data_IF_550054209567
#
_entry.id   IF_550054209567
#
_cell.length_a   1.000
_cell.length_b   1.000
_cell.length_c   1.000
_cell.angle_alpha   90.00
_cell.angle_beta   90.00
_cell.angle_gamma   90.00
#
_symmetry.space_group_name_H-M   'P 1'
#
loop_
_entity.id
_entity.type
_entity.pdbx_description
1 polymer ?
#
# COMPACT_ATOMS: atom_id res chain seq x y z
N UNK A 1 -2.16 -18.96 15.43
CA UNK A 1 -0.68 -18.98 15.45
C UNK A 1 -0.49 -18.64 14.75
N UNK A 2 0.42 -17.60 14.18
CA UNK A 2 1.70 -17.33 13.53
C UNK A 2 2.95 -18.08 13.58
N UNK A 3 2.99 -18.59 11.97
CA UNK A 3 4.51 -19.05 11.39
C UNK A 3 5.48 -17.97 11.68
N UNK A 4 5.37 -16.85 11.87
CA UNK A 4 6.33 -16.02 12.11
C UNK A 4 6.61 -15.00 12.90
N UNK A 5 7.33 -14.61 14.02
CA UNK A 5 7.16 -14.06 14.97
C UNK A 5 9.11 -13.49 15.28
N UNK A 6 9.06 -12.27 15.67
CA UNK A 6 10.35 -11.80 15.41
C UNK A 6 10.28 -10.43 14.69
N UNK A 7 11.65 -10.06 14.37
CA UNK A 7 11.90 -8.92 13.58
C UNK A 7 13.32 -9.57 12.26
N UNK A 8 12.30 -9.47 11.31
CA UNK A 8 12.80 -9.30 9.58
C UNK A 8 13.02 -8.75 8.72
N UNK A 9 13.71 -8.70 7.62
CA UNK A 9 13.46 -8.14 6.63
C UNK A 9 12.47 -8.53 5.36
N UNK A 10 12.09 -7.67 5.01
CA UNK A 10 10.84 -7.75 3.58
C UNK A 10 11.62 -7.12 2.49
N UNK A 11 12.24 -8.50 1.63
CA UNK A 11 12.20 -8.17 0.35
C UNK A 11 11.07 -8.01 -0.94
N UNK A 12 10.73 -6.73 -1.15
CA UNK A 12 9.76 -6.29 -1.62
C UNK A 12 8.04 -7.26 -0.70
N UNK A 13 7.97 -8.30 -0.30
CA UNK A 13 6.80 -8.39 -0.03
C UNK A 13 7.16 -9.90 1.06
N UNK A 14 6.29 -10.19 1.41
CA UNK A 14 6.32 -11.53 2.84
C UNK A 14 5.12 -12.30 2.65
N UNK A 15 5.08 -13.34 2.86
CA UNK A 15 3.90 -14.02 3.24
C UNK A 15 3.83 -15.08 4.57
N UNK A 16 2.92 -14.46 5.75
CA UNK A 16 2.26 -15.38 6.93
C UNK A 16 1.25 -16.24 6.34
N UNK A 17 1.60 -17.29 6.88
CA UNK A 17 0.49 -18.41 7.33
C UNK A 17 -0.02 -18.24 9.08
N UNK A 18 -1.26 -17.82 8.89
CA UNK A 18 -1.87 -17.85 10.24
C UNK A 18 -2.91 -19.18 9.98
N UNK A 19 -2.50 -19.87 11.17
CA UNK A 19 -3.68 -20.51 11.37
C UNK A 19 -5.22 -20.00 12.75
N UNK A 20 -5.98 -20.17 12.27
CA UNK A 20 -7.04 -20.04 13.03
C UNK A 20 -7.60 -20.95 14.37
N UNK A 21 -7.27 -21.19 15.61
CA UNK A 21 -7.71 -22.25 16.30
C UNK A 21 -8.79 -21.84 16.95
N UNK A 22 -10.07 -21.06 16.58
CA UNK A 22 -11.41 -21.00 17.06
C UNK A 22 -12.32 -20.64 16.07
N UNK A 23 -12.17 -20.77 14.79
CA UNK A 23 -12.89 -20.59 13.60
C UNK A 23 -12.83 -19.47 12.74
N UNK A 24 -12.39 -18.19 13.76
CA UNK A 24 -12.70 -16.84 13.29
C UNK A 24 -11.61 -16.19 12.35
N UNK A 25 -11.58 -15.78 10.95
CA UNK A 25 -10.59 -15.34 10.36
C UNK A 25 -9.93 -14.05 11.31
N UNK A 26 -8.35 -14.34 10.84
CA UNK A 26 -7.67 -13.21 11.98
C UNK A 26 -7.97 -11.94 11.03
N UNK A 27 -7.60 -11.12 11.96
CA UNK A 27 -7.41 -9.78 11.59
C UNK A 27 -5.90 -9.33 11.58
N UNK A 28 -5.30 -9.19 10.51
CA UNK A 28 -4.07 -8.45 10.31
C UNK A 28 -3.89 -7.26 9.89
N UNK A 29 -3.17 -6.50 10.65
CA UNK A 29 -2.67 -4.83 10.63
C UNK A 29 -1.37 -4.59 10.21
N UNK A 30 -1.11 -3.04 9.77
CA UNK A 30 0.62 -3.23 10.19
C UNK A 30 -0.07 -1.45 10.65
N UNK A 31 0.97 -1.40 11.63
CA UNK A 31 0.88 0.10 12.32
C UNK A 31 1.31 1.09 11.39
N UNK A 32 1.95 1.29 9.68
CA UNK A 32 1.74 2.57 9.27
C UNK A 32 1.46 2.17 7.82
N UNK A 33 1.04 3.46 6.84
CA UNK A 33 1.25 3.25 5.70
C UNK A 33 2.51 2.48 4.49
N UNK A 34 3.82 2.73 5.15
CA UNK A 34 4.43 2.17 4.41
C UNK A 34 4.60 0.97 3.59
N UNK A 35 3.86 -0.10 4.60
CA UNK A 35 3.62 -1.22 4.09
C UNK A 35 2.06 -1.47 3.79
N UNK A 36 1.58 -2.82 3.02
CA UNK A 36 0.08 -2.99 2.74
C UNK A 36 0.02 -4.37 3.04
N UNK A 37 -0.87 -4.86 3.74
CA UNK A 37 -1.39 -6.14 3.73
C UNK A 37 -2.58 -7.10 3.14
N UNK A 38 -2.77 -7.64 2.57
CA UNK A 38 -3.66 -8.29 1.60
C UNK A 38 -3.61 -9.61 2.04
N UNK A 39 -5.11 -10.32 2.29
CA UNK A 39 -5.12 -11.89 2.13
C UNK A 39 -5.46 -12.41 0.94
N UNK A 40 -3.99 -12.90 0.82
CA UNK A 40 -3.81 -13.73 -0.29
C UNK A 40 -4.57 -15.28 -0.67
N UNK A 41 -4.74 -15.78 0.19
CA UNK A 41 -5.67 -16.80 -0.35
C UNK A 41 -6.33 -17.69 1.60
N UNK A 42 -6.80 -18.53 1.48
CA UNK A 42 -7.22 -19.07 2.26
C UNK A 42 -7.22 -21.07 2.57
N UNK A 43 -7.02 -21.99 2.90
CA UNK A 43 -7.68 -23.14 2.91
C UNK A 43 -7.96 -23.87 4.34
N UNK A 44 -8.49 -23.88 4.20
CA UNK A 44 -9.49 -24.04 5.97
C UNK A 44 -9.11 -23.36 6.79
N UNK A 45 -8.40 -23.44 7.82
CA UNK A 45 -8.19 -22.88 8.77
C UNK A 45 -6.79 -22.25 8.98
N UNK A 46 -6.41 -22.15 7.55
CA UNK A 46 -5.23 -21.50 7.17
C UNK A 46 -5.29 -20.36 6.23
N UNK A 47 -4.69 -19.52 6.90
CA UNK A 47 -4.99 -17.99 6.01
C UNK A 47 -4.05 -17.13 5.61
N UNK A 48 -3.20 -16.94 4.64
CA UNK A 48 -2.21 -16.41 3.94
C UNK A 48 -2.03 -15.11 3.61
N UNK A 49 -1.55 -13.95 4.47
CA UNK A 49 -1.55 -12.77 4.68
C UNK A 49 0.13 -12.34 3.67
N UNK A 50 -0.16 -11.63 2.75
CA UNK A 50 0.77 -10.90 2.27
C UNK A 50 1.01 -9.62 2.78
N UNK A 51 2.28 -9.41 3.05
CA UNK A 51 2.43 -7.78 3.73
C UNK A 51 3.64 -7.51 1.92
N UNK A 52 3.55 -6.53 1.58
CA UNK A 52 4.23 -5.39 0.67
C UNK A 52 4.91 -4.42 1.61
N UNK A 53 5.69 -4.42 1.08
CA UNK A 53 6.83 -3.00 0.87
C UNK A 53 6.44 -1.84 0.19
N UNK A 54 6.03 -0.43 0.15
CA UNK A 54 5.75 0.39 -0.72
C UNK A 54 6.26 1.42 -0.16
N UNK A 55 7.03 2.07 1.28
CA UNK A 55 7.49 3.24 1.16
C UNK A 55 9.05 2.77 0.85
N UNK A 56 10.08 4.19 1.28
CA UNK A 56 11.95 3.75 1.34
C UNK A 56 12.26 2.57 1.82
N UNK A 57 13.19 2.26 1.52
CA UNK A 57 13.68 1.09 1.92
C UNK A 57 14.96 1.37 3.29
N UNK A 58 14.45 0.70 4.14
CA UNK A 58 15.00 0.69 5.65
C UNK A 58 13.72 1.30 6.95
N UNK A 59 12.73 1.71 5.90
CA UNK A 59 11.42 1.78 6.67
C UNK A 59 11.10 0.52 7.12
N UNK A 60 10.67 0.68 8.48
CA UNK A 60 10.14 -0.28 9.45
C UNK A 60 8.36 -0.32 9.14
N UNK A 61 7.61 -1.40 9.76
CA UNK A 61 6.47 -1.77 10.14
C UNK A 61 6.26 -2.41 11.60
N UNK A 62 4.99 -2.28 12.25
CA UNK A 62 4.84 -3.73 13.18
C UNK A 62 3.77 -4.11 12.35
N UNK A 63 3.60 -5.71 12.69
CA UNK A 63 2.83 -6.29 12.14
C UNK A 63 1.94 -6.94 13.13
N UNK A 64 0.73 -6.35 12.96
CA UNK A 64 -0.65 -6.79 13.97
C UNK A 64 -1.20 -7.84 13.73
N UNK A 65 -1.59 -9.06 14.57
CA UNK A 65 -2.39 -9.89 14.33
C UNK A 65 -4.05 -9.98 15.64
N UNK A 66 -4.87 -9.74 15.20
CA UNK A 66 -5.91 -9.34 16.11
C UNK A 66 -5.39 -8.32 17.37
N UNK A 67 -4.95 -7.60 16.87
CA UNK A 67 -4.53 -6.34 18.11
C UNK A 67 -3.23 -6.79 18.49
N UNK A 68 -2.73 -7.49 18.19
CA UNK A 68 -1.13 -8.10 18.97
C UNK A 68 -0.39 -7.82 18.03
N UNK A 69 1.00 -7.15 18.45
CA UNK A 69 2.07 -7.39 17.52
C UNK A 69 3.12 -8.38 17.52
N UNK A 70 3.13 -9.39 16.25
CA UNK A 70 4.08 -10.08 16.05
C UNK A 70 5.62 -10.16 15.61
N UNK A 71 5.37 -8.61 15.06
CA UNK A 71 6.81 -8.59 13.68
C UNK A 71 7.24 -7.20 13.79
N UNK A 72 8.07 -6.87 14.28
CA UNK A 72 8.51 -5.73 13.10
C UNK A 72 9.24 -5.97 12.12
N UNK A 73 8.76 -5.85 10.70
CA UNK A 73 9.27 -5.75 9.75
C UNK A 73 10.39 -4.34 9.00
N UNK A 74 11.30 -4.49 8.44
CA UNK A 74 11.94 -3.26 7.76
C UNK A 74 11.99 -3.96 6.06
N UNK A 75 11.77 -2.73 5.36
CA UNK A 75 11.62 -3.07 3.94
C UNK A 75 13.34 -3.22 3.35
N UNK A 76 13.70 -4.09 2.71
CA UNK A 76 15.24 -4.11 2.52
C UNK A 76 14.83 -4.06 0.61
N UNK A 77 13.67 -4.24 0.07
CA UNK A 77 13.22 -3.72 -1.27
C UNK A 77 11.78 -3.38 -1.06
N UNK A 78 11.51 -2.59 -2.35
CA UNK A 78 10.17 -2.33 -2.53
C UNK A 78 9.70 -3.15 -3.25
N UNK A 79 8.00 -3.24 -3.21
CA UNK A 79 7.65 -4.12 -4.08
C UNK A 79 7.41 -3.34 -5.82
N UNK A 80 7.82 -4.40 -6.21
CA UNK A 80 7.50 -4.14 -7.70
C UNK A 80 8.87 -3.10 -8.48
N UNK A 81 9.73 -2.68 -7.47
CA UNK A 81 10.89 -1.73 -7.29
C UNK A 81 10.53 -0.20 -7.83
N UNK A 82 9.21 0.23 -7.48
CA UNK A 82 8.45 1.39 -7.78
C UNK A 82 8.09 1.94 -6.25
N UNK A 83 9.02 2.77 -5.34
CA UNK A 83 8.81 4.00 -4.48
C UNK A 83 7.78 5.24 -4.73
N UNK A 84 6.95 5.62 -3.95
CA UNK A 84 5.91 6.17 -3.83
C UNK A 84 6.29 7.26 -3.12
N UNK A 85 6.64 8.76 -2.88
CA UNK A 85 6.81 9.91 -2.09
C UNK A 85 5.11 10.10 -1.31
N UNK A 86 3.91 9.51 -1.50
CA UNK A 86 3.02 9.48 -0.90
C UNK A 86 2.17 8.26 -0.54
N UNK A 87 2.10 7.39 0.70
CA UNK A 87 1.55 6.22 1.03
C UNK A 87 0.46 6.37 2.14
N UNK A 88 0.66 7.02 3.08
CA UNK A 88 -0.50 7.90 4.03
C UNK A 88 -1.35 8.11 3.06
N UNK A 89 -2.84 7.89 3.63
CA UNK A 89 -4.39 8.82 3.32
C UNK A 89 -3.96 10.60 3.17
N UNK A 90 -4.76 10.87 2.35
CA UNK A 90 -4.32 12.65 2.02
C UNK A 90 -5.49 13.01 1.19
N UNK A 91 -5.64 13.95 1.53
CA UNK A 91 -7.01 14.94 1.09
C UNK A 91 -6.39 16.12 -0.20
N UNK A 92 -7.07 16.12 -1.19
CA UNK A 92 -7.42 17.19 -2.13
C UNK A 92 -8.81 17.98 -2.13
N UNK A 93 -8.54 19.06 -2.30
CA UNK A 93 -9.92 20.38 -2.32
C UNK A 93 -10.64 19.74 -3.70
N UNK A 94 -12.11 19.84 -3.63
CA UNK A 94 -12.79 19.83 -4.75
C UNK A 94 -12.35 20.77 -6.41
N UNK A 95 -12.02 19.48 -7.79
CA UNK A 95 -11.53 20.49 -8.12
C UNK A 95 -10.16 21.01 -8.17
N UNK A 96 -9.17 20.50 -7.20
CA UNK A 96 -8.09 20.98 -7.09
C UNK A 96 -6.75 19.39 -7.29
N UNK A 97 -5.67 19.29 -7.56
CA UNK A 97 -4.53 18.16 -7.69
C UNK A 97 -3.81 18.07 -7.07
N UNK A 98 -3.51 17.22 -7.05
CA UNK A 98 -2.04 16.45 -6.32
C UNK A 98 -1.05 15.97 -6.89
N UNK A 99 0.27 16.12 -7.05
CA UNK A 99 1.54 15.67 -7.87
C UNK A 99 2.44 14.41 -7.05
N UNK A 100 1.86 13.28 -7.30
CA UNK A 100 2.70 12.01 -6.92
C UNK A 100 3.99 12.17 -7.72
N UNK A 101 5.06 11.64 -6.60
CA UNK A 101 6.63 11.21 -7.20
C UNK A 101 6.46 9.44 -7.43
N UNK A 102 6.59 8.76 -8.15
CA UNK A 102 7.05 7.43 -8.10
C UNK A 102 8.61 7.36 -8.71
N UNK A 103 9.47 6.58 -7.80
CA UNK A 103 10.95 6.31 -8.28
C UNK A 103 10.78 5.03 -8.78
N UNK A 104 11.49 4.71 -9.73
CA UNK A 104 11.18 3.49 -10.60
C UNK A 104 12.41 3.58 -11.81
N UNK A 105 13.47 2.36 -12.36
CA UNK A 105 14.00 2.29 -13.01
C UNK A 105 13.24 1.90 -14.72
N UNK A 106 11.84 2.18 -14.91
CA UNK A 106 11.24 2.45 -15.70
C UNK A 106 10.18 2.88 -15.10
N UNK A 107 9.41 4.05 -16.44
CA UNK A 107 7.97 4.21 -16.48
C UNK A 107 6.76 3.28 -15.45
N UNK A 108 6.77 3.77 -14.43
CA UNK A 108 5.31 2.83 -14.33
C UNK A 108 4.24 3.62 -14.51
N UNK A 109 2.90 2.61 -14.60
CA UNK A 109 1.84 3.35 -14.39
C UNK A 109 0.77 3.43 -13.76
N UNK A 110 0.36 4.53 -13.22
CA UNK A 110 -0.64 5.20 -12.13
C UNK A 110 -2.21 4.80 -12.72
N UNK A 111 -3.14 4.41 -11.59
CA UNK A 111 -4.35 4.51 -12.45
C UNK A 111 -5.14 4.69 -11.03
N UNK A 112 -6.57 5.04 -11.16
CA UNK A 112 -7.42 5.43 -10.22
C UNK A 112 -8.34 4.49 -10.21
N UNK A 113 -8.69 4.01 -8.93
CA UNK A 113 -9.68 3.11 -8.27
C UNK A 113 -11.14 3.85 -8.94
N UNK A 114 -11.66 4.76 -8.56
CA UNK A 114 -12.72 5.23 -9.08
C UNK A 114 -12.58 6.73 -10.21
N UNK A 115 -13.77 6.75 -10.57
CA UNK A 115 -13.93 8.42 -11.67
C UNK A 115 -14.27 9.22 -10.95
N UNK A 116 -13.70 9.60 -9.60
CA UNK A 116 -13.84 10.64 -8.69
C UNK A 116 -12.76 11.12 -9.20
N UNK A 117 -11.58 10.61 -9.20
CA UNK A 117 -10.32 11.46 -9.80
C UNK A 117 -9.70 10.91 -11.07
N UNK A 118 -8.94 11.81 -11.84
CA UNK A 118 -8.20 11.55 -12.82
C UNK A 118 -6.64 11.72 -12.60
N UNK A 119 -6.17 10.49 -13.57
CA UNK A 119 -4.57 10.80 -13.45
C UNK A 119 -4.02 11.02 -14.91
N UNK A 120 -3.34 12.06 -14.71
CA UNK A 120 -2.06 12.17 -15.41
C UNK A 120 -0.66 12.00 -15.01
N UNK A 121 -0.14 11.37 -16.49
CA UNK A 121 1.56 11.67 -16.73
C UNK A 121 2.03 12.95 -16.39
N UNK A 122 2.69 13.46 -16.02
CA UNK A 122 3.18 15.24 -15.81
C UNK A 122 4.79 15.29 -16.01
N UNK A 123 5.42 14.10 -16.57
CA UNK A 123 6.82 13.87 -16.93
C UNK A 123 7.69 13.18 -16.01
N UNK A 124 9.22 13.22 -16.18
CA UNK A 124 9.86 12.77 -15.36
C UNK A 124 11.07 13.13 -14.83
N UNK A 125 11.72 13.09 -14.51
CA UNK A 125 13.43 13.38 -13.75
C UNK A 125 14.32 12.34 -13.58
N UNK A 126 15.29 11.66 -14.62
CA UNK A 126 15.85 10.46 -13.97
C UNK A 126 14.83 9.24 -13.73
N UNK A 127 15.14 8.62 -12.72
CA UNK A 127 13.85 7.65 -12.18
C UNK A 127 12.72 7.92 -11.40
N UNK A 128 12.92 9.55 -11.70
CA UNK A 128 11.65 10.01 -10.90
C UNK A 128 10.59 10.34 -11.42
N UNK A 129 9.43 9.50 -11.88
CA UNK A 129 7.89 9.94 -12.44
C UNK A 129 6.86 10.57 -12.15
N UNK A 130 5.99 11.61 -12.29
CA UNK A 130 5.09 12.35 -11.60
C UNK A 130 3.62 12.58 -12.32
N UNK A 131 2.84 11.90 -11.19
CA UNK A 131 1.92 11.64 -11.93
C UNK A 131 0.80 12.60 -11.27
N UNK A 132 0.10 13.49 -12.07
CA UNK A 132 -1.01 14.57 -11.27
C UNK A 132 -2.03 13.79 -11.13
N UNK A 133 -3.09 13.67 -10.32
CA UNK A 133 -4.38 13.11 -10.02
C UNK A 133 -5.09 15.23 -9.58
N UNK A 134 -6.42 14.27 -10.47
CA UNK A 134 -7.26 15.91 -10.36
C UNK A 134 -8.67 15.45 -9.85
N UNK A 135 -8.94 16.20 -8.52
CA UNK A 135 -9.88 15.62 -7.88
C UNK A 135 -11.25 16.32 -8.45
N UNK A 136 -12.18 14.98 -9.56
CA UNK A 136 -13.10 15.77 -10.33
C UNK A 136 -14.30 15.13 -9.62
N UNK A 137 -14.43 14.65 -8.82
CA UNK A 137 -15.69 14.23 -7.71
C UNK A 137 -16.06 15.31 -7.19
N UNK A 138 -17.11 14.46 -5.76
CA UNK A 138 -17.57 15.47 -5.00
C UNK A 138 -17.21 15.13 -3.64
N UNK A 139 -17.31 16.33 -2.78
CA UNK A 139 -16.82 16.85 -1.33
C UNK A 139 -17.57 15.20 -0.83
N UNK A 140 -16.55 14.57 -0.27
CA UNK A 140 -16.90 13.04 0.97
C UNK A 140 -16.14 11.73 -0.03
N UNK A 141 -15.90 12.05 -1.31
CA UNK A 141 -15.58 10.97 -2.93
C UNK A 141 -14.29 10.28 -2.28
N UNK A 142 -13.58 8.98 -1.87
CA UNK A 142 -12.86 8.48 -1.91
C UNK A 142 -12.10 7.86 -3.30
N UNK A 143 -10.88 7.55 -3.68
CA UNK A 143 -10.34 7.29 -4.25
C UNK A 143 -8.72 6.70 -4.41
N UNK A 144 -8.84 5.26 -3.94
CA UNK A 144 -7.42 4.45 -3.91
C UNK A 144 -6.57 4.68 -5.46
N UNK A 145 -5.36 4.57 -4.88
CA UNK A 145 -4.47 4.95 -6.47
C UNK A 145 -3.54 3.23 -6.25
N UNK A 146 -3.57 2.88 -7.84
CA UNK A 146 -2.36 1.55 -7.87
C UNK A 146 -1.61 2.08 -8.94
N UNK A 147 -0.58 1.33 -8.56
CA UNK A 147 0.72 1.23 -8.87
C UNK A 147 0.98 -0.27 -9.92
N UNK A 148 1.30 0.12 -11.34
CA UNK A 148 1.65 -1.09 -11.98
C UNK A 148 0.62 -2.58 -12.13
N UNK A 149 -0.87 -2.20 -11.63
CA UNK A 149 -1.59 -3.32 -10.94
C UNK A 149 -1.68 -4.12 -10.05
N UNK A 150 -0.73 -2.75 -8.87
CA UNK A 150 -0.54 -3.77 -7.94
C UNK A 150 -2.61 -4.23 -6.55
N UNK A 151 -2.23 -5.68 -6.28
CA UNK A 151 -3.47 -5.63 -5.83
C UNK A 151 -3.94 -5.13 -4.51
N UNK A 152 -3.31 -3.78 -4.49
CA UNK A 152 -3.23 -2.72 -3.33
C UNK A 152 -2.93 -1.38 -3.63
N UNK A 153 -3.73 -0.32 -2.55
CA UNK A 153 -3.78 0.78 -3.03
C UNK A 153 -2.54 1.75 -2.35
N UNK A 154 -1.64 2.32 -3.43
CA UNK A 154 -0.82 2.93 -2.79
C UNK A 154 -0.95 3.72 -1.93
N UNK A 155 -1.81 5.10 -1.95
CA UNK A 155 -2.58 5.84 -1.18
C UNK A 155 -3.76 6.31 -1.49
N UNK A 156 -4.46 6.59 -0.53
CA UNK A 156 -6.27 6.83 -0.46
C UNK A 156 -5.80 8.61 -0.79
N UNK A 157 -7.03 8.99 -1.35
CA UNK A 157 -7.17 10.51 -1.20
C UNK A 157 -8.67 10.37 -0.78
N UNK A 158 -8.97 11.73 -0.04
CA UNK A 158 -10.70 11.70 -0.25
C UNK A 158 -10.29 13.27 -0.88
N UNK A 159 -11.53 13.89 -1.26
CA UNK A 159 -12.32 14.72 -1.57
C UNK A 159 -12.70 16.14 -0.64
N UNK A 160 -12.36 16.68 -0.21
CA UNK A 160 -12.79 18.14 0.74
C UNK A 160 -13.27 18.71 -0.40
N UNK A 161 -13.89 19.97 0.55
CA UNK A 161 -14.75 21.01 -0.16
C UNK A 161 -13.23 22.06 -0.52
#
# INVERSE_FOLDING_TARGET
MSDTVGNFSVKGSYQYKLTSTNGQAPVVTVSNSNFRVVLASQNGNDYFFKVYAIGAVGQTCDVLVNGVKVSTITASEVYGGVMSDTTAPFTVKKGGSYQFKLTASSKPVMTAGSSSFRVEYAGNSGNDWFFKVYAVGNAGDGCGFYVNGAPFTVAVAHISE
#
